data_IF_652683002584
#
_entry.id   IF_652683002584
#
_cell.length_a   1.000
_cell.length_b   1.000
_cell.length_c   1.000
_cell.angle_alpha   90.00
_cell.angle_beta   90.00
_cell.angle_gamma   90.00
#
_symmetry.space_group_name_H-M   'P 1'
#
loop_
_entity.id
_entity.type
_entity.pdbx_description
1 polymer ?
#
# COMPACT_ATOMS: atom_id res chain seq x y z
N UNK A 1 -9.16 15.65 15.62
CA UNK A 1 -9.42 16.51 14.94
C UNK A 1 -10.37 16.68 14.11
N UNK A 2 -10.67 15.81 13.10
CA UNK A 2 -11.13 15.58 11.97
C UNK A 2 -12.59 14.99 11.81
N UNK A 3 -13.02 14.41 12.99
CA UNK A 3 -14.34 14.05 12.79
C UNK A 3 -15.74 14.87 12.34
N UNK A 4 -15.18 16.24 12.41
CA UNK A 4 -16.21 17.10 12.12
C UNK A 4 -16.75 16.98 9.94
N UNK A 5 -15.65 16.36 9.35
CA UNK A 5 -15.75 16.35 8.42
C UNK A 5 -16.28 14.21 8.05
N UNK A 6 -16.64 13.36 8.67
CA UNK A 6 -17.30 11.96 9.07
C UNK A 6 -18.26 12.43 7.61
N UNK A 7 -19.27 12.76 7.93
CA UNK A 7 -20.11 13.25 7.02
C UNK A 7 -19.62 12.95 4.96
N UNK A 8 -18.49 14.17 4.81
CA UNK A 8 -17.94 13.66 3.66
C UNK A 8 -16.72 12.65 3.13
N UNK A 9 -16.46 12.44 4.42
CA UNK A 9 -14.95 11.50 4.30
C UNK A 9 -15.93 10.35 5.73
N UNK A 10 -16.10 9.06 5.22
CA UNK A 10 -16.69 8.42 5.80
C UNK A 10 -15.84 7.68 6.68
N UNK A 11 -14.92 7.41 5.53
CA UNK A 11 -13.53 6.20 6.36
C UNK A 11 -12.58 6.73 7.11
N UNK A 12 -12.13 6.08 8.11
CA UNK A 12 -11.28 6.38 9.39
C UNK A 12 -10.56 5.54 8.94
N UNK A 13 -8.79 6.05 8.00
CA UNK A 13 -7.50 5.33 7.84
C UNK A 13 -7.28 4.94 8.96
N UNK A 14 -6.44 3.82 9.31
CA UNK A 14 -5.08 3.20 9.97
C UNK A 14 -4.39 2.69 9.05
N UNK A 15 -3.09 2.59 9.75
CA UNK A 15 -2.19 2.10 8.93
C UNK A 15 -1.15 1.21 9.86
N UNK A 16 -0.83 -0.15 9.15
CA UNK A 16 0.08 -1.30 9.60
C UNK A 16 1.25 -1.60 9.18
N UNK A 17 2.08 -2.43 9.46
CA UNK A 17 3.21 -2.56 9.19
C UNK A 17 3.63 -3.41 8.60
N UNK A 18 4.15 -3.65 7.15
CA UNK A 18 4.33 -5.26 6.37
C UNK A 18 5.41 -6.19 7.08
N UNK A 19 4.83 -6.61 7.91
CA UNK A 19 5.95 -7.41 9.37
C UNK A 19 7.31 -8.02 8.92
N UNK A 20 7.18 -8.40 6.93
CA UNK A 20 8.21 -9.49 6.62
C UNK A 20 9.13 -8.36 6.26
N UNK A 21 8.80 -7.10 5.40
CA UNK A 21 9.97 -6.22 4.53
C UNK A 21 10.11 -4.76 5.27
N UNK A 22 8.87 -4.50 6.38
CA UNK A 22 9.20 -2.69 6.68
C UNK A 22 9.13 -1.82 5.64
N UNK A 23 9.73 -0.78 5.70
CA UNK A 23 10.16 0.46 4.63
C UNK A 23 11.23 -0.13 3.58
N UNK A 24 12.16 -0.40 3.97
CA UNK A 24 13.64 -1.02 3.57
C UNK A 24 13.95 -1.94 2.72
N UNK A 25 13.43 -3.19 3.02
CA UNK A 25 13.75 -4.28 2.02
C UNK A 25 12.63 -4.43 1.77
N UNK A 26 11.51 -3.76 1.06
CA UNK A 26 10.39 -3.85 0.07
C UNK A 26 11.24 -4.12 -1.55
N UNK A 27 12.70 -3.58 -1.39
CA UNK A 27 13.13 -3.71 -2.33
C UNK A 27 13.61 -5.43 -2.71
N UNK A 28 13.72 -6.09 -2.07
CA UNK A 28 13.96 -7.59 -2.30
C UNK A 28 12.77 -8.40 -3.00
N UNK A 29 13.43 -8.73 -3.86
CA UNK A 29 12.08 -9.19 -4.53
C UNK A 29 11.76 -11.03 -4.15
N UNK A 30 12.14 -11.20 -3.41
CA UNK A 30 11.91 -12.86 -2.31
C UNK A 30 10.57 -12.27 -1.32
N UNK A 31 11.14 -11.22 -0.73
CA UNK A 31 10.14 -10.36 -0.01
C UNK A 31 8.67 -10.13 -0.69
N UNK A 32 8.80 -9.88 -1.81
CA UNK A 32 7.78 -9.32 -2.67
C UNK A 32 6.98 -10.35 -3.22
N UNK A 33 7.51 -11.68 -2.85
CA UNK A 33 6.17 -12.83 -3.21
C UNK A 33 5.75 -13.58 -1.90
N UNK A 34 5.95 -12.85 -0.61
CA UNK A 34 5.01 -13.07 1.07
C UNK A 34 3.49 -12.26 0.94
N UNK A 35 2.63 -12.62 0.68
CA UNK A 35 1.06 -11.63 1.14
C UNK A 35 1.85 -11.67 2.74
N UNK A 36 1.07 -9.98 3.02
CA UNK A 36 0.68 -9.62 4.28
C UNK A 36 -0.56 -9.10 4.36
N UNK A 37 -1.11 -9.23 5.57
CA UNK A 37 -2.17 -8.70 6.47
C UNK A 37 -3.32 -8.04 5.17
N UNK A 38 -3.74 -8.30 3.46
CA UNK A 38 -4.16 -6.93 2.84
C UNK A 38 -3.92 -5.89 2.55
N UNK A 39 -2.36 -5.43 3.36
CA UNK A 39 -1.87 -4.59 2.40
C UNK A 39 -0.37 -4.72 2.19
N UNK A 40 -0.15 -5.96 1.74
CA UNK A 40 0.60 -6.35 0.91
C UNK A 40 0.27 -7.35 0.05
N UNK A 41 -0.04 -7.31 -0.81
CA UNK A 41 -1.11 -8.26 -1.89
C UNK A 41 -0.41 -8.38 -3.03
N UNK A 42 -0.48 -9.50 -3.54
CA UNK A 42 0.11 -10.09 -4.78
C UNK A 42 -0.89 -9.58 -6.44
N UNK A 43 -1.01 -8.29 -6.29
CA UNK A 43 -1.86 -7.62 -7.63
C UNK A 43 -1.20 -6.48 -8.66
N UNK A 44 -0.15 -6.57 -8.58
CA UNK A 44 0.99 -6.30 -9.41
C UNK A 44 0.16 -5.77 -10.93
N UNK A 45 0.70 -5.61 -11.53
CA UNK A 45 0.52 -5.39 -13.48
C UNK A 45 1.93 -6.15 -13.43
N UNK A 46 1.84 -6.63 -14.73
CA UNK A 46 2.64 -7.64 -15.47
C UNK A 46 3.70 -6.84 -15.72
N UNK A 47 5.03 -6.86 -15.55
CA UNK A 47 6.10 -6.32 -15.51
C UNK A 47 7.38 -7.13 -15.95
N UNK A 48 8.85 -6.20 -16.09
CA UNK A 48 9.74 -6.84 -16.18
C UNK A 48 10.79 -6.21 -15.40
N UNK A 49 11.35 -6.83 -14.99
CA UNK A 49 12.26 -6.30 -14.07
C UNK A 49 13.91 -7.17 -13.57
N UNK A 50 15.30 -6.48 -13.73
CA UNK A 50 16.43 -7.81 -13.49
C UNK A 50 16.14 -7.74 -11.65
N UNK A 51 16.53 -8.89 -11.26
CA UNK A 51 16.33 -9.77 -9.98
C UNK A 51 17.80 -10.59 -10.14
N UNK A 52 18.25 -10.26 -8.63
CA UNK A 52 19.51 -11.21 -8.59
C UNK A 52 18.62 -12.27 -7.81
N UNK A 53 18.64 -13.71 -8.92
CA UNK A 53 18.32 -15.11 -8.67
C UNK A 53 18.97 -15.61 -7.67
N UNK A 54 18.63 -17.12 -7.59
CA UNK A 54 19.32 -17.60 -7.00
C UNK A 54 19.50 -18.76 -7.78
N UNK A 55 21.03 -19.05 -8.12
CA UNK A 55 22.02 -20.35 -8.76
C UNK A 55 22.66 -21.14 -8.32
N UNK A 56 22.25 -22.37 -8.05
CA UNK A 56 23.32 -23.05 -7.24
C UNK A 56 24.72 -23.14 -8.43
N UNK A 57 24.45 -22.96 -10.03
CA UNK A 57 25.22 -23.57 -10.71
C UNK A 57 27.03 -22.60 -10.78
N UNK A 58 26.53 -21.27 -10.08
CA UNK A 58 27.37 -20.16 -10.55
C UNK A 58 28.47 -20.06 -8.93
N UNK A 59 29.37 -20.06 -9.06
CA UNK A 59 30.18 -20.40 -7.93
C UNK A 59 29.77 -19.12 -6.16
N UNK A 60 29.47 -17.90 -7.11
CA UNK A 60 28.68 -17.10 -6.03
C UNK A 60 27.05 -18.01 -5.40
N UNK A 61 26.43 -18.58 -5.80
CA UNK A 61 25.32 -18.98 -5.69
C UNK A 61 24.08 -18.21 -6.43
N UNK A 62 24.21 -17.05 -7.11
CA UNK A 62 22.83 -16.25 -7.55
C UNK A 62 23.60 -15.68 -8.81
N UNK A 63 22.60 -15.22 -9.69
CA UNK A 63 23.01 -14.85 -10.95
C UNK A 63 21.94 -13.51 -11.00
N UNK A 64 22.28 -12.10 -11.88
CA UNK A 64 21.63 -11.26 -12.73
C UNK A 64 20.54 -11.82 -13.81
N UNK A 65 19.19 -11.72 -13.70
CA UNK A 65 18.09 -12.44 -14.46
C UNK A 65 17.16 -11.18 -14.54
N UNK A 66 17.07 -11.08 -16.32
CA UNK A 66 15.63 -10.56 -16.28
C UNK A 66 14.78 -11.08 -16.42
N UNK A 67 13.88 -11.02 -15.60
CA UNK A 67 12.53 -12.03 -15.35
C UNK A 67 11.10 -11.18 -15.38
N UNK A 68 10.14 -11.76 -16.05
CA UNK A 68 9.29 -11.26 -16.33
C UNK A 68 8.34 -11.77 -15.27
N UNK A 69 7.74 -10.86 -15.09
CA UNK A 69 6.28 -11.34 -13.69
C UNK A 69 5.09 -11.21 -14.27
N UNK A 70 4.32 -12.24 -13.87
CA UNK A 70 2.87 -12.10 -14.57
C UNK A 70 2.07 -10.96 -13.82
N UNK A 71 1.09 -10.46 -14.47
CA UNK A 71 -0.25 -9.80 -13.35
C UNK A 71 -0.44 -11.00 -12.18
N UNK A 72 -0.48 -10.39 -10.72
CA UNK A 72 -1.75 -10.87 -9.98
C UNK A 72 0.36 -12.05 -9.42
N UNK A 73 1.06 -11.67 -9.41
CA UNK A 73 2.35 -12.21 -9.03
C UNK A 73 3.19 -11.68 -7.80
N UNK A 74 3.58 -10.71 -7.66
CA UNK A 74 3.82 -9.87 -7.25
C UNK A 74 3.07 -8.93 -6.06
N UNK A 75 3.64 -8.91 -4.86
CA UNK A 75 2.91 -8.26 -3.58
C UNK A 75 2.73 -6.65 -3.81
N UNK A 76 2.39 -6.09 -3.57
CA UNK A 76 2.28 -4.36 -3.57
C UNK A 76 1.58 -3.85 -2.49
N UNK A 77 1.83 -2.34 -2.38
CA UNK A 77 1.26 -1.96 -1.01
C UNK A 77 -0.47 -1.88 -1.59
N UNK A 78 -0.93 -2.48 -1.12
CA UNK A 78 -3.09 -2.20 -0.91
C UNK A 78 -3.65 -1.56 0.10
N UNK A 79 -4.54 -1.00 -0.36
CA UNK A 79 -5.45 -0.46 0.70
C UNK A 79 -6.98 -1.67 1.15
N UNK A 80 -6.94 -2.18 2.40
CA UNK A 80 -7.49 -3.11 2.84
C UNK A 80 -8.51 -2.36 3.24
N UNK A 81 -10.15 -3.03 2.66
CA UNK A 81 -11.22 -2.49 2.76
C UNK A 81 -12.02 -3.46 2.98
N UNK A 82 -12.90 -3.34 4.02
CA UNK A 82 -14.08 -4.50 4.48
C UNK A 82 -14.92 -4.51 3.31
N UNK A 83 -15.66 -6.04 3.08
CA UNK A 83 -17.00 -6.37 2.03
C UNK A 83 -18.32 -5.42 2.16
N UNK A 84 -18.36 -5.20 2.80
CA UNK A 84 -19.27 -4.35 3.01
C UNK A 84 -19.51 -2.85 2.28
N UNK A 85 -18.06 -2.04 2.63
CA UNK A 85 -18.16 -0.84 2.31
C UNK A 85 -17.74 -1.14 0.41
N UNK A 86 -16.78 -2.24 0.20
CA UNK A 86 -16.78 -2.29 -0.89
C UNK A 86 -17.83 -2.20 -1.89
N UNK A 87 -18.98 -3.47 -1.64
CA UNK A 87 -20.45 -3.39 -2.12
C UNK A 87 -20.95 -1.73 -2.52
N UNK A 88 -21.20 -1.22 -1.41
CA UNK A 88 -21.55 -0.25 -1.63
C UNK A 88 -20.83 0.65 -2.35
N UNK A 89 -19.69 0.92 -2.69
CA UNK A 89 -18.39 1.23 -3.55
C UNK A 89 -18.78 0.31 -4.73
N UNK A 90 -19.31 -0.47 -5.27
CA UNK A 90 -18.87 -1.64 -6.32
C UNK A 90 -17.37 -1.57 -6.67
N UNK A 91 -16.57 -1.83 -5.70
CA UNK A 91 -15.54 -2.39 -5.67
C UNK A 91 -15.55 -4.10 -5.63
N UNK A 92 -14.11 -4.32 -6.23
CA UNK A 92 -13.80 -6.24 -6.00
C UNK A 92 -12.39 -5.52 -5.71
N UNK A 93 -11.46 -6.78 -5.20
CA UNK A 93 -9.81 -6.75 -4.59
C UNK A 93 -9.20 -6.03 -6.25
N UNK A 94 -8.79 -5.60 -6.54
CA UNK A 94 -7.72 -5.71 -7.63
C UNK A 94 -8.48 -3.67 -8.51
N UNK A 95 -9.25 -3.64 -8.11
CA UNK A 95 -9.54 -2.17 -8.75
C UNK A 95 -8.94 -1.13 -8.08
N UNK A 96 -8.74 -0.05 -8.68
CA UNK A 96 -8.17 0.86 -8.58
C UNK A 96 -9.04 2.03 -7.70
N UNK A 97 -8.13 2.41 -7.04
CA UNK A 97 -9.39 3.47 -6.13
C UNK A 97 -8.26 4.92 -6.03
N UNK A 98 -8.91 5.92 -5.64
CA UNK A 98 -8.45 7.25 -5.33
C UNK A 98 -9.10 7.70 -3.81
N UNK A 99 -8.14 7.72 -2.90
CA UNK A 99 -8.12 8.04 -1.56
C UNK A 99 -7.70 9.65 -1.11
N UNK A 100 -8.46 10.41 -0.75
CA UNK A 100 -8.54 11.28 -0.59
C UNK A 100 -9.00 12.21 1.10
N UNK A 101 -7.90 12.65 1.29
CA UNK A 101 -8.65 13.56 3.05
C UNK A 101 -9.01 14.71 2.64
N UNK A 102 -9.22 15.17 4.39
CA UNK A 102 -9.86 16.76 3.99
C UNK A 102 -9.39 18.21 4.40
N UNK A 103 -7.56 17.19 3.92
CA UNK A 103 -6.42 18.54 3.16
C UNK A 103 -6.17 18.15 1.87
N UNK A 104 -6.89 18.14 1.07
CA UNK A 104 -7.33 17.81 -0.35
C UNK A 104 -5.93 16.66 -0.80
N UNK A 105 -5.42 16.28 -0.64
CA UNK A 105 -4.22 15.38 -0.44
C UNK A 105 -4.54 14.08 -0.68
N UNK A 106 -4.19 13.58 -2.16
CA UNK A 106 -4.91 12.23 -2.63
C UNK A 106 -3.56 10.73 -2.74
N UNK A 107 -4.40 9.83 -2.94
CA UNK A 107 -2.99 8.44 -2.85
C UNK A 107 -4.00 7.69 -4.01
N UNK A 108 -3.24 6.95 -5.27
CA UNK A 108 -3.67 6.06 -5.37
C UNK A 108 -3.23 4.77 -4.91
N UNK A 109 -4.22 3.97 -5.13
CA UNK A 109 -4.21 2.27 -4.40
C UNK A 109 -5.05 1.24 -5.45
N UNK A 110 -4.36 -0.05 -5.10
CA UNK A 110 -5.54 -1.09 -5.33
C UNK A 110 -5.64 -1.30 -3.90
N UNK A 111 -7.46 -1.73 -4.18
CA UNK A 111 -8.34 -1.96 -3.39
C UNK A 111 -7.88 -3.80 -3.46
N UNK A 112 -8.03 -4.21 -1.46
CA UNK A 112 -8.21 -5.26 -1.02
C UNK A 112 -9.30 -5.76 -0.36
N UNK A 113 -10.07 -6.46 -0.57
CA UNK A 113 -11.51 -6.60 0.04
C UNK A 113 -11.47 -7.92 0.98
N UNK A 114 -12.08 -7.60 2.09
CA UNK A 114 -11.92 -9.09 3.14
C UNK A 114 -12.68 -8.50 4.17
N UNK A 115 -13.16 -9.52 5.01
CA UNK A 115 -13.70 -9.80 6.19
C UNK A 115 -13.04 -9.08 7.32
N UNK A 116 -11.84 -9.26 7.04
CA UNK A 116 -10.79 -9.43 8.29
C UNK A 116 -10.71 -7.77 9.15
N UNK A 117 -11.28 -6.96 8.51
CA UNK A 117 -11.62 -5.40 8.89
C UNK A 117 -12.60 -4.76 9.54
N UNK A 118 -12.59 -3.99 9.94
CA UNK A 118 -13.89 -3.25 10.82
C UNK A 118 -14.41 -2.42 9.39
N UNK A 119 -15.81 -2.28 9.23
CA UNK A 119 -16.71 -1.69 8.76
C UNK A 119 -16.43 0.16 8.72
N UNK A 120 -16.45 0.46 8.09
CA UNK A 120 -15.89 2.21 8.03
C UNK A 120 -14.61 2.35 8.28
N UNK A 121 -13.89 1.19 8.34
CA UNK A 121 -12.32 1.22 8.58
C UNK A 121 -11.47 0.52 7.40
N UNK A 122 -10.40 1.48 6.67
CA UNK A 122 -9.22 1.23 5.52
C UNK A 122 -8.03 1.25 6.08
N UNK A 123 -7.23 0.12 5.84
CA UNK A 123 -5.91 -0.43 6.53
C UNK A 123 -4.94 0.00 5.21
N UNK A 124 -3.80 0.84 5.84
CA UNK A 124 -2.66 1.11 4.32
C UNK A 124 -1.37 0.50 5.06
N UNK A 125 -0.52 0.13 4.18
CA UNK A 125 0.48 -0.39 4.74
C UNK A 125 1.60 0.96 5.06
N UNK A 126 2.43 0.79 6.22
CA UNK A 126 3.48 1.89 6.62
C UNK A 126 4.39 1.84 5.09
N UNK A 127 5.13 2.80 4.16
CA UNK A 127 6.34 2.56 3.37
C UNK A 127 5.52 1.96 2.48
N UNK A 128 4.41 1.21 2.02
CA UNK A 128 4.74 0.33 0.80
C UNK A 128 4.36 0.95 -0.54
N UNK A 129 4.29 2.62 -0.84
CA UNK A 129 4.27 2.99 -1.35
C UNK A 129 5.62 4.70 -1.60
N UNK A 130 5.16 5.28 -2.74
CA UNK A 130 6.35 6.66 -2.21
C UNK A 130 7.37 6.01 -3.05
N UNK A 131 7.93 5.56 -3.92
CA UNK A 131 8.96 4.82 -4.75
C UNK A 131 9.40 6.18 -5.72
N UNK A 132 10.53 6.88 -5.21
CA UNK A 132 10.94 8.00 -5.91
C UNK A 132 12.23 7.65 -7.20
N UNK A 133 12.55 6.27 -6.89
CA UNK A 133 13.82 5.63 -7.20
C UNK A 133 13.86 4.36 -7.78
N UNK A 134 14.33 4.21 -9.45
CA UNK A 134 14.93 3.21 -9.88
C UNK A 134 15.34 2.29 -9.42
N UNK A 135 16.17 2.81 -8.23
CA UNK A 135 17.19 2.36 -7.34
C UNK A 135 16.60 1.05 -6.01
N UNK A 136 15.16 1.42 -5.85
CA UNK A 136 14.80 0.67 -4.90
C UNK A 136 13.69 -0.47 -5.99
N UNK A 137 14.28 -0.84 -6.94
CA UNK A 137 14.18 -2.44 -7.09
C UNK A 137 12.73 -2.88 -7.83
N UNK A 138 11.95 -3.68 -7.84
CA UNK A 138 11.07 -3.81 -8.47
C UNK A 138 9.80 -3.65 -8.36
N UNK A 139 9.60 -3.14 -7.22
CA UNK A 139 8.55 -2.42 -6.52
C UNK A 139 8.45 -0.93 -7.05
N UNK A 140 9.50 -0.18 -7.60
CA UNK A 140 9.49 0.98 -8.22
C UNK A 140 8.62 0.84 -9.54
N UNK A 141 8.58 -0.11 -10.02
CA UNK A 141 7.71 -0.31 -11.28
C UNK A 141 6.25 -0.07 -11.12
N UNK A 142 6.26 -0.20 -9.83
CA UNK A 142 4.13 -0.30 -9.65
C UNK A 142 4.02 0.99 -8.51
N UNK A 143 5.03 1.98 -8.43
CA UNK A 143 4.92 3.46 -7.60
C UNK A 143 3.58 4.09 -8.30
N UNK A 144 2.90 3.82 -9.36
CA UNK A 144 1.61 4.43 -9.89
C UNK A 144 0.86 4.21 -9.17
N UNK A 145 0.56 3.17 -8.25
CA UNK A 145 -0.35 2.48 -8.08
C UNK A 145 -0.08 1.77 -6.46
N UNK A 146 0.74 1.92 -5.82
CA UNK A 146 0.77 1.25 -4.45
C UNK A 146 0.98 3.25 -3.94
N UNK A 147 -0.02 2.79 -2.64
CA UNK A 147 0.17 4.22 -1.97
C UNK A 147 0.66 4.34 -1.26
N UNK A 148 1.39 5.71 -0.31
CA UNK A 148 1.85 6.41 0.50
C UNK A 148 0.80 7.09 1.45
N UNK A 149 1.05 6.28 2.57
CA UNK A 149 -0.04 6.68 3.86
C UNK A 149 0.54 7.92 4.41
N UNK A 150 1.72 8.63 4.36
CA UNK A 150 2.13 9.65 5.13
C UNK A 150 1.68 11.21 4.07
N UNK A 151 1.14 10.53 2.79
CA UNK A 151 0.77 11.53 2.02
C UNK A 151 -0.67 12.21 2.77
N UNK A 152 -1.16 11.42 3.38
CA UNK A 152 -2.82 11.46 3.65
C UNK A 152 -2.50 12.32 5.58
N UNK A 153 -1.54 12.30 5.69
CA UNK A 153 -1.19 12.35 7.42
C UNK A 153 -0.92 14.04 7.11
N UNK A 154 -1.56 14.54 8.20
CA UNK A 154 -1.42 16.28 8.43
C UNK A 154 -0.20 16.45 9.26
N UNK A 155 1.11 17.32 8.48
CA UNK A 155 1.94 17.59 9.48
C UNK A 155 1.87 18.39 10.68
N UNK A 156 0.56 18.98 10.61
CA UNK A 156 0.38 20.06 11.76
C UNK A 156 -0.30 19.48 13.04
N UNK A 157 -0.68 17.99 12.84
CA UNK A 157 -1.21 17.35 14.09
C UNK A 157 0.05 16.65 14.88
N UNK A 158 0.23 17.56 15.75
CA UNK A 158 0.71 16.80 16.74
C UNK A 158 0.32 16.70 18.25
N UNK A 159 0.58 16.08 18.96
CA UNK A 159 0.16 15.74 20.20
C UNK A 159 0.45 17.33 21.00
N UNK A 160 0.01 17.34 22.04
CA UNK A 160 0.28 18.87 22.68
C UNK A 160 1.08 18.58 23.48
N UNK A 161 1.38 17.50 23.64
CA UNK A 161 2.26 17.15 24.93
C UNK A 161 3.59 16.58 24.89
N UNK A 162 3.82 15.87 23.92
CA UNK A 162 4.31 14.84 23.67
C UNK A 162 5.32 15.61 22.09
N UNK A 163 4.56 16.22 21.29
CA UNK A 163 4.79 16.87 19.56
C UNK A 163 4.92 15.28 18.99
N UNK A 164 4.33 14.45 18.95
CA UNK A 164 4.21 13.59 18.59
C UNK A 164 3.17 13.70 17.27
N UNK A 165 3.73 12.99 16.02
CA UNK A 165 2.48 13.50 15.29
C UNK A 165 1.62 12.17 15.15
N UNK A 166 0.52 12.55 14.77
CA UNK A 166 -0.58 12.10 14.74
C UNK A 166 -0.63 11.19 13.41
N UNK A 167 -0.34 9.81 13.34
CA UNK A 167 -0.65 8.82 11.87
C UNK A 167 -1.60 8.71 11.90
N UNK A 168 -2.71 8.22 12.87
CA UNK A 168 -3.89 7.41 12.78
C UNK A 168 -4.85 8.00 13.21
N UNK A 169 -5.18 8.90 12.76
CA UNK A 169 -6.57 10.02 13.34
C UNK A 169 -6.63 10.76 12.22
N UNK A 170 -6.83 10.36 10.35
CA UNK A 170 -7.23 10.59 10.02
C UNK A 170 -8.47 9.83 8.98
N UNK A 171 -9.41 10.67 8.88
CA UNK A 171 -10.50 10.49 7.79
C UNK A 171 -10.14 10.56 6.36
N UNK A 172 -11.07 9.83 5.38
CA UNK A 172 -10.51 9.62 3.85
C UNK A 172 -12.09 9.55 2.85
N UNK A 173 -11.96 9.72 2.35
CA UNK A 173 -13.26 9.60 0.96
C UNK A 173 -12.74 8.62 -0.06
N UNK A 174 -13.54 7.78 -0.73
CA UNK A 174 -12.77 6.78 -1.60
C UNK A 174 -13.21 6.95 -2.90
N UNK A 175 -13.02 7.22 -3.83
CA UNK A 175 -13.92 6.56 -5.15
C UNK A 175 -12.83 5.77 -5.92
N UNK A 176 -13.74 5.33 -7.16
CA UNK A 176 -12.78 4.43 -7.89
C UNK A 176 -12.63 5.17 -8.93
N UNK A 177 -11.72 4.61 -9.69
CA UNK A 177 -10.79 5.17 -11.16
C UNK A 177 -10.89 4.18 -12.16
#
# INVERSE_FOLDING_TARGET
KYKKYAEEYPFQIIVGRVHQTMSGTQMIPWLAQTPCEGIYMPLNNAFEHEILDANPEKKEGFELKAKKFKANTWCVGTTLMHSQDAAKLGLKSGDMIEIENPLKRSVKSKVFVSEGIRPGVVKMGFGTGGRFSPGLGGTYKQKDYTPSHNMLVDPDSLSPLMGMPTYADMVVKIKKL
#
